data_IF_540414237531
#
_entry.id   IF_540414237531
#
_cell.length_a   1.000
_cell.length_b   1.000
_cell.length_c   1.000
_cell.angle_alpha   90.00
_cell.angle_beta   90.00
_cell.angle_gamma   90.00
#
_symmetry.space_group_name_H-M   'P 1'
#
loop_
_entity.id
_entity.type
_entity.pdbx_description
1 polymer ?
#
# COMPACT_ATOMS: atom_id res chain seq x y z
N UNK A 1 -10.74 -6.89 -28.83
CA UNK A 1 -9.64 -6.60 -28.20
C UNK A 1 -9.47 -5.90 -26.79
N UNK A 2 -9.35 -6.21 -25.52
CA UNK A 2 -9.62 -5.93 -24.14
C UNK A 2 -8.26 -4.80 -24.03
N UNK A 3 -8.37 -3.10 -24.09
CA UNK A 3 -7.34 -2.62 -24.03
C UNK A 3 -7.11 -2.72 -22.01
N UNK A 4 -6.20 -2.67 -21.70
CA UNK A 4 -5.98 -2.67 -19.73
C UNK A 4 -5.00 -1.14 -20.04
N UNK A 5 -6.11 -0.30 -18.79
CA UNK A 5 -5.49 1.04 -18.21
C UNK A 5 -5.38 0.62 -16.80
N UNK A 6 -4.57 1.04 -16.63
CA UNK A 6 -4.38 1.99 -15.00
C UNK A 6 -5.12 2.81 -14.60
N UNK A 7 -6.09 2.54 -13.48
CA UNK A 7 -6.63 3.39 -12.57
C UNK A 7 -5.66 3.74 -11.77
N UNK A 8 -5.53 5.54 -11.47
CA UNK A 8 -4.86 5.65 -10.30
C UNK A 8 -5.74 6.69 -9.19
N UNK A 9 -5.67 6.29 -7.97
CA UNK A 9 -6.07 6.51 -6.77
C UNK A 9 -5.29 7.28 -5.19
N UNK A 10 -5.13 8.55 -5.13
CA UNK A 10 -4.70 9.11 -4.15
C UNK A 10 -5.52 9.04 -3.11
N UNK A 11 -5.07 9.04 -1.73
CA UNK A 11 -5.68 8.81 -0.50
C UNK A 11 -5.62 10.12 0.09
N UNK A 12 -6.76 10.32 0.07
CA UNK A 12 -7.65 11.78 0.54
C UNK A 12 -7.14 11.42 1.95
N UNK A 13 -6.39 13.22 3.03
CA UNK A 13 -6.14 12.90 4.00
C UNK A 13 -7.44 13.27 5.09
N UNK A 14 -7.42 12.38 6.31
CA UNK A 14 -8.30 12.84 7.70
C UNK A 14 -9.93 11.29 6.92
N UNK A 15 -10.03 11.30 5.94
CA UNK A 15 -11.06 10.27 5.64
C UNK A 15 -10.68 8.64 6.15
N UNK A 16 -11.51 8.25 6.80
CA UNK A 16 -11.45 6.99 6.64
C UNK A 16 -11.11 5.93 5.44
N UNK A 17 -10.04 5.05 5.56
CA UNK A 17 -9.57 4.43 4.07
C UNK A 17 -10.19 3.84 2.80
N UNK A 18 -11.62 3.27 3.51
CA UNK A 18 -12.84 3.04 2.69
C UNK A 18 -13.14 3.99 1.56
N UNK A 19 -13.55 5.17 2.17
CA UNK A 19 -13.83 6.16 1.32
C UNK A 19 -12.95 7.58 0.86
N UNK A 20 -11.49 6.95 0.79
CA UNK A 20 -10.72 7.88 1.07
C UNK A 20 -9.90 7.90 -0.73
N UNK A 21 -10.56 6.75 -1.26
CA UNK A 21 -10.08 6.35 -3.13
C UNK A 21 -10.05 7.93 -3.62
N UNK A 22 -9.47 9.59 -3.96
CA UNK A 22 -10.28 10.06 -5.34
C UNK A 22 -9.41 9.21 -6.40
N UNK A 23 -10.19 8.95 -6.99
CA UNK A 23 -9.62 9.15 -9.11
C UNK A 23 -8.77 10.31 -9.21
N UNK A 24 -7.77 9.65 -9.46
CA UNK A 24 -6.86 10.78 -10.21
C UNK A 24 -6.95 10.74 -11.89
N UNK A 25 -7.58 11.76 -12.26
CA UNK A 25 -7.56 12.06 -13.42
C UNK A 25 -6.31 12.40 -14.25
N UNK A 26 -5.51 12.15 -15.22
CA UNK A 26 -3.78 11.92 -15.15
C UNK A 26 -3.85 12.00 -17.04
N UNK A 27 -3.31 12.80 -17.33
CA UNK A 27 -2.78 13.03 -18.98
C UNK A 27 -1.25 11.98 -19.06
N UNK A 28 -0.96 11.93 -19.76
CA UNK A 28 0.36 10.41 -19.80
C UNK A 28 1.11 11.47 -19.77
N UNK A 29 1.61 12.34 -20.22
CA UNK A 29 2.77 13.21 -20.05
C UNK A 29 2.91 13.75 -18.91
N UNK A 30 2.13 13.53 -17.73
CA UNK A 30 2.62 14.50 -16.48
C UNK A 30 2.92 13.00 -15.20
N UNK A 31 3.39 11.80 -16.11
CA UNK A 31 3.90 10.76 -15.00
C UNK A 31 5.39 10.53 -15.16
N UNK A 32 5.85 10.21 -13.99
CA UNK A 32 6.88 9.65 -14.09
C UNK A 32 7.30 8.58 -13.00
N UNK A 33 8.12 7.51 -13.61
CA UNK A 33 8.12 6.52 -13.21
C UNK A 33 8.82 6.04 -11.60
N UNK A 34 8.64 5.46 -10.67
CA UNK A 34 8.58 4.99 -9.64
C UNK A 34 9.60 3.71 -9.61
N UNK A 35 10.29 3.32 -8.54
CA UNK A 35 10.73 1.72 -8.38
C UNK A 35 9.68 0.62 -7.90
N UNK A 36 9.22 -0.40 -8.03
CA UNK A 36 8.70 -1.48 -7.83
C UNK A 36 9.15 -2.19 -7.23
N UNK A 37 9.12 -2.42 -5.91
CA UNK A 37 10.67 -3.12 -5.18
C UNK A 37 10.07 -4.43 -4.59
N UNK A 38 9.11 -4.72 -4.93
CA UNK A 38 8.10 -6.39 -4.76
C UNK A 38 6.98 -6.41 -4.37
N UNK A 39 6.57 -7.63 -3.88
CA UNK A 39 5.49 -8.28 -3.09
C UNK A 39 5.38 -7.75 -2.01
N UNK A 40 3.81 -6.97 -1.49
CA UNK A 40 3.61 -7.25 0.10
C UNK A 40 2.78 -8.23 0.31
N UNK A 41 2.76 -9.35 0.55
CA UNK A 41 1.92 -9.87 1.75
C UNK A 41 0.73 -10.14 3.29
N UNK A 42 0.32 -10.71 3.02
CA UNK A 42 -0.70 -10.41 4.09
C UNK A 42 0.20 -11.87 4.85
N UNK A 43 1.32 -11.82 5.56
CA UNK A 43 2.00 -12.84 6.09
C UNK A 43 3.35 -13.24 5.76
N UNK A 44 3.98 -13.04 4.62
CA UNK A 44 4.88 -13.41 4.13
C UNK A 44 6.43 -12.18 3.83
N UNK A 45 7.49 -12.75 4.04
CA UNK A 45 8.52 -11.74 3.68
C UNK A 45 8.54 -11.03 2.27
N UNK A 46 9.06 -9.88 2.02
CA UNK A 46 9.28 -9.21 0.99
C UNK A 46 10.01 -10.36 0.32
N UNK A 47 9.40 -10.87 -0.97
CA UNK A 47 10.10 -11.36 -2.50
C UNK A 47 10.73 -10.44 -2.93
N UNK A 48 12.00 -10.25 -2.76
CA UNK A 48 12.78 -8.82 -3.65
C UNK A 48 12.22 -9.33 -5.06
N UNK A 49 11.69 -8.24 -5.90
CA UNK A 49 12.08 -8.69 -7.29
C UNK A 49 13.41 -8.62 -7.46
N UNK A 50 13.62 -9.41 -8.50
CA UNK A 50 15.03 -9.65 -8.96
C UNK A 50 15.34 -8.35 -10.15
N UNK A 51 14.24 -7.83 -10.74
CA UNK A 51 14.39 -7.18 -11.52
C UNK A 51 14.09 -5.61 -11.02
N UNK A 52 15.26 -4.54 -11.70
CA UNK A 52 14.51 -3.26 -11.69
C UNK A 52 13.27 -3.01 -12.55
N UNK A 53 12.24 -3.16 -11.92
CA UNK A 53 10.73 -3.28 -11.68
C UNK A 53 10.33 -1.73 -11.89
N UNK A 54 9.48 -0.86 -12.93
CA UNK A 54 9.47 0.00 -12.37
C UNK A 54 7.58 0.32 -12.78
N UNK A 55 6.92 1.55 -12.24
CA UNK A 55 5.89 2.22 -12.39
C UNK A 55 5.96 3.41 -13.29
N UNK A 56 4.98 3.58 -13.77
CA UNK A 56 4.37 5.11 -14.20
C UNK A 56 3.25 5.30 -13.60
N UNK A 57 3.62 6.37 -12.59
CA UNK A 57 2.52 7.10 -11.98
C UNK A 57 2.06 8.26 -11.97
N UNK A 58 1.14 9.16 -11.79
CA UNK A 58 1.20 10.51 -11.88
C UNK A 58 1.71 11.69 -10.82
N UNK A 59 2.62 12.56 -11.40
CA UNK A 59 3.58 13.22 -10.64
C UNK A 59 2.95 14.22 -9.21
N UNK A 60 1.45 14.27 -9.77
CA UNK A 60 0.76 14.66 -8.43
C UNK A 60 0.91 13.88 -7.06
N UNK A 61 1.13 12.48 -7.34
CA UNK A 61 1.30 11.44 -6.38
C UNK A 61 2.68 11.14 -5.96
N UNK A 62 3.27 11.21 -6.21
CA UNK A 62 5.07 11.55 -6.35
C UNK A 62 5.43 12.32 -5.09
N UNK A 63 6.23 11.97 -3.83
CA UNK A 63 7.11 12.72 -2.90
C UNK A 63 7.91 12.24 -3.32
N UNK A 64 9.35 12.81 -2.50
CA UNK A 64 11.02 12.65 -2.71
C UNK A 64 11.17 11.18 -2.29
N UNK A 65 10.47 10.55 -1.74
CA UNK A 65 10.82 9.16 -1.02
C UNK A 65 9.53 7.99 -1.41
N UNK A 66 9.13 7.87 -2.66
CA UNK A 66 8.08 7.43 -3.10
C UNK A 66 8.62 6.16 -3.85
N UNK A 67 7.98 4.78 -3.56
CA UNK A 67 8.29 3.34 -3.67
C UNK A 67 6.82 2.61 -4.09
N UNK A 68 7.09 1.53 -5.21
CA UNK A 68 5.78 0.90 -5.33
C UNK A 68 6.20 -0.66 -4.46
N UNK A 69 5.06 -0.97 -4.40
CA UNK A 69 4.47 -2.64 -4.25
C UNK A 69 3.09 -2.99 -4.31
N UNK A 70 3.46 -4.49 -5.14
CA UNK A 70 2.51 -5.00 -5.54
C UNK A 70 2.23 -6.51 -4.25
N UNK A 71 0.73 -5.67 -4.52
CA UNK A 71 -0.02 -6.14 -2.70
C UNK A 71 -0.59 -7.67 -3.58
N UNK A 72 -0.68 -8.75 -2.47
CA UNK A 72 -0.71 -10.04 -2.51
C UNK A 72 -1.62 -10.50 -1.18
N UNK A 73 -2.58 -10.67 -1.76
CA UNK A 73 -3.88 -11.47 -0.63
C UNK A 73 -4.89 -10.19 -0.37
N UNK A 74 -5.88 -10.50 0.75
CA UNK A 74 -7.42 -9.64 0.32
C UNK A 74 -7.25 -9.09 2.81
N UNK A 75 -6.17 -9.36 2.76
CA UNK A 75 -6.14 -8.37 4.40
C UNK A 75 -6.48 -7.05 4.12
N UNK A 76 -6.55 -6.26 3.37
CA UNK A 76 -7.16 -4.94 3.07
C UNK A 76 -8.44 -4.58 2.17
N UNK A 77 -8.94 -5.80 2.21
CA UNK A 77 -10.25 -5.73 0.51
C UNK A 77 -11.20 -4.87 1.82
N UNK A 78 -11.81 -4.38 2.47
CA UNK A 78 -12.56 -3.29 3.29
C UNK A 78 -12.26 -1.96 3.03
N UNK A 79 -10.71 -1.93 2.88
CA UNK A 79 -10.10 -0.72 2.33
C UNK A 79 -10.13 -0.26 0.90
N UNK A 80 -10.92 -1.11 0.24
CA UNK A 80 -11.14 -1.06 -1.24
C UNK A 80 -9.69 -1.41 -1.92
N UNK A 81 -8.48 -2.01 -0.87
CA UNK A 81 -6.89 -2.54 -1.44
C UNK A 81 -7.12 -4.21 -1.66
N UNK A 82 -7.22 -4.41 -2.98
CA UNK A 82 -7.68 -5.64 -3.33
C UNK A 82 -6.18 -6.45 -3.82
N UNK A 83 -5.31 -8.02 -4.06
CA UNK A 83 -4.97 -8.65 -4.27
C UNK A 83 -4.68 -8.39 -6.10
N UNK A 84 -3.50 -7.93 -6.02
CA UNK A 84 -2.60 -7.30 -7.50
C UNK A 84 -2.89 -5.93 -7.69
N UNK A 85 -3.10 -5.15 -6.69
CA UNK A 85 -3.62 -3.83 -6.99
C UNK A 85 -1.70 -3.65 -6.87
N UNK A 86 -1.64 -2.27 -7.24
CA UNK A 86 -0.07 -2.01 -6.99
C UNK A 86 -0.36 -0.23 -5.65
N UNK A 87 0.20 -0.26 -4.92
CA UNK A 87 -0.01 0.57 -3.75
C UNK A 87 1.92 1.58 -4.08
N UNK A 88 1.30 2.80 -4.28
CA UNK A 88 2.26 4.08 -3.73
C UNK A 88 2.32 4.34 -2.52
N UNK A 89 3.41 4.07 -2.28
CA UNK A 89 3.96 4.14 -0.83
C UNK A 89 5.29 5.38 -0.62
N UNK A 90 4.79 6.25 0.79
CA UNK A 90 5.99 7.59 0.89
C UNK A 90 6.58 6.82 1.75
N UNK A 91 7.43 6.49 1.98
CA UNK A 91 9.08 6.48 2.95
C UNK A 91 9.05 7.35 4.11
N UNK A 92 8.84 6.54 4.99
CA UNK A 92 8.11 7.14 6.45
C UNK A 92 8.67 6.06 7.84
N UNK A 93 9.01 6.63 8.75
CA UNK A 93 9.17 5.97 9.87
C UNK A 93 8.70 5.43 11.30
N UNK A 94 7.81 6.60 10.97
CA UNK A 94 6.23 6.59 11.94
C UNK A 94 5.13 6.30 11.00
N UNK A 95 4.13 6.19 11.98
CA UNK A 95 2.69 6.36 11.74
C UNK A 95 1.81 6.75 12.52
N UNK A 96 0.32 7.27 12.08
CA UNK A 96 -0.17 8.07 13.42
C UNK A 96 -1.45 6.52 13.60
N UNK A 97 -2.62 6.74 14.59
CA UNK A 97 -3.05 5.53 14.56
C UNK A 97 -4.19 5.74 13.27
N UNK A 98 -4.66 4.26 13.08
CA UNK A 98 -5.35 4.09 12.08
C UNK A 98 -4.98 4.22 10.63
N UNK A 99 -3.67 4.63 10.69
CA UNK A 99 -2.70 4.94 9.12
C UNK A 99 -2.84 3.29 8.61
N UNK A 100 -2.69 3.30 7.31
CA UNK A 100 -2.42 2.10 6.88
C UNK A 100 -0.78 2.17 6.69
N UNK A 101 -0.29 1.13 6.83
CA UNK A 101 1.60 1.08 6.73
C UNK A 101 1.49 0.07 6.04
N UNK A 102 2.99 0.07 5.73
CA UNK A 102 3.41 -0.78 4.99
C UNK A 102 4.92 -1.03 6.47
N UNK A 103 4.66 -2.18 6.85
CA UNK A 103 5.44 -2.63 8.31
C UNK A 103 6.39 -3.47 8.51
N UNK A 104 7.52 -3.75 8.92
CA UNK A 104 8.08 -5.01 9.23
C UNK A 104 8.35 -5.29 10.43
N UNK A 105 7.43 -7.03 10.50
CA UNK A 105 8.29 -7.32 11.37
C UNK A 105 8.90 -8.73 12.03
N UNK A 106 10.04 -8.59 13.21
CA UNK A 106 10.64 -9.54 13.60
C UNK A 106 12.01 -9.45 12.23
N UNK A 107 12.04 -7.96 11.62
CA UNK A 107 12.79 -8.14 10.28
C UNK A 107 13.04 -9.23 9.45
N UNK A 108 12.06 -9.78 9.33
CA UNK A 108 11.39 -10.46 8.49
C UNK A 108 10.47 -10.83 7.97
N UNK A 109 9.51 -10.29 7.78
CA UNK A 109 8.38 -9.97 7.54
C UNK A 109 7.90 -8.79 6.82
N UNK A 110 7.15 -8.72 5.68
CA UNK A 110 6.62 -7.11 5.29
C UNK A 110 5.10 -7.22 5.04
N UNK A 111 4.33 -6.37 6.03
CA UNK A 111 2.71 -7.12 5.57
C UNK A 111 2.08 -5.31 5.88
N UNK A 112 0.84 -5.18 5.28
CA UNK A 112 0.12 -4.28 5.13
C UNK A 112 -1.04 -4.28 5.52
N UNK A 113 -1.31 -3.19 6.66
CA UNK A 113 -2.22 -3.19 7.56
C UNK A 113 -2.22 -1.68 8.39
N UNK A 114 -3.64 -1.34 8.92
CA UNK A 114 -3.73 -0.27 10.06
C UNK A 114 -3.18 -0.47 11.25
N UNK A 115 -2.23 0.22 11.29
CA UNK A 115 -1.27 0.68 12.13
C UNK A 115 -2.05 0.95 13.33
N UNK A 116 -1.69 0.85 14.95
CA UNK A 116 -2.90 1.38 16.17
C UNK A 116 -1.33 0.88 16.99
N UNK A 117 -0.80 2.47 17.48
CA UNK A 117 -0.18 2.42 18.83
C UNK A 117 -0.91 2.39 20.07
N UNK A 118 -0.70 1.29 20.74
CA UNK A 118 -1.34 1.29 22.29
C UNK A 118 -0.31 1.11 23.32
N UNK A 119 -0.73 0.75 24.29
CA UNK A 119 -0.14 1.20 25.65
C UNK A 119 0.95 0.44 25.87
N UNK A 120 0.72 -1.04 25.24
CA UNK A 120 1.63 -2.47 25.58
C UNK A 120 2.33 -2.50 24.40
N UNK A 121 1.99 -1.96 23.30
CA UNK A 121 2.84 -2.21 22.11
C UNK A 121 2.06 -1.60 20.73
N UNK A 122 1.92 -2.62 19.69
CA UNK A 122 0.78 -1.82 18.30
C UNK A 122 0.52 -3.28 18.27
N UNK A 123 -0.46 -2.45 17.79
CA UNK A 123 -2.02 -3.33 17.20
C UNK A 123 -1.91 -3.19 15.64
N UNK A 124 -1.60 -4.44 15.07
CA UNK A 124 -1.70 -4.19 13.54
C UNK A 124 -3.39 -4.98 12.92
N UNK A 125 -3.78 -4.29 12.49
CA UNK A 125 -5.58 -4.33 12.15
C UNK A 125 -5.40 -4.90 10.67
N UNK A 126 -5.65 -5.82 10.25
CA UNK A 126 -6.66 -6.13 8.94
C UNK A 126 -7.80 -5.38 8.44
N UNK A 127 -7.85 -5.12 7.72
CA UNK A 127 -9.15 -4.38 6.93
C UNK A 127 -9.72 -5.40 6.05
N UNK A 128 -10.43 -6.70 6.79
CA UNK A 128 -10.77 -8.14 6.93
C UNK A 128 -11.47 -8.70 7.69
N UNK A 129 -12.61 -8.23 7.82
CA UNK A 129 -13.39 -8.88 9.27
C UNK A 129 -12.97 -10.54 9.45
N UNK A 130 -12.43 -11.02 8.56
CA UNK A 130 -12.56 -12.60 8.54
C UNK A 130 -11.00 -12.80 9.30
N UNK A 131 -10.46 -11.49 9.31
CA UNK A 131 -8.86 -11.77 9.65
C UNK A 131 -8.39 -11.18 11.83
N UNK A 132 -8.12 -11.94 12.51
CA UNK A 132 -7.87 -11.27 13.54
C UNK A 132 -6.66 -10.14 13.61
N UNK A 133 -6.79 -9.10 14.89
CA UNK A 133 -5.39 -8.82 14.60
C UNK A 133 -4.30 -9.36 14.80
N UNK A 134 -3.26 -8.70 14.87
CA UNK A 134 -1.60 -8.97 15.57
C UNK A 134 -1.23 -8.01 16.21
N UNK A 135 -1.05 -8.84 17.54
CA UNK A 135 -0.24 -7.50 18.37
C UNK A 135 1.25 -8.23 19.13
N UNK A 136 1.79 -7.13 18.48
CA UNK A 136 3.95 -6.55 18.81
C UNK A 136 4.07 -5.99 19.74
N UNK A 137 5.31 -5.96 20.15
CA UNK A 137 5.84 -5.25 20.65
C UNK A 137 6.31 -4.20 20.23
N UNK A 138 6.53 -2.61 20.50
CA UNK A 138 7.55 -1.67 19.80
C UNK A 138 8.84 -2.05 19.25
N UNK A 139 9.25 -3.39 19.79
CA UNK A 139 10.89 -3.69 19.13
C UNK A 139 10.37 -4.65 18.07
N UNK A 140 9.27 -4.54 18.39
CA UNK A 140 9.17 -6.55 17.23
C UNK A 140 9.03 -5.98 15.52
N UNK A 141 8.72 -4.21 15.11
CA UNK A 141 7.82 -4.10 14.62
C UNK A 141 8.71 -2.63 13.98
N UNK A 142 8.86 -2.35 12.97
CA UNK A 142 9.17 -1.00 11.79
C UNK A 142 8.29 -0.26 10.97
N UNK A 143 7.88 0.58 11.02
CA UNK A 143 6.91 1.27 9.71
C UNK A 143 8.34 1.62 8.53
N UNK A 144 7.73 1.35 7.02
CA UNK A 144 8.27 1.30 6.18
C UNK A 144 7.81 2.92 5.62
N UNK A 145 6.85 2.53 5.51
CA UNK A 145 6.08 3.86 4.86
C UNK A 145 4.75 3.67 4.99
N UNK A 146 4.08 4.59 4.15
CA UNK A 146 2.67 5.00 4.36
C UNK A 146 1.99 4.87 3.02
N UNK A 147 0.84 4.33 3.11
CA UNK A 147 0.56 4.29 1.43
C UNK A 147 -0.52 5.57 1.30
N UNK A 148 -0.23 6.27 -0.18
CA UNK A 148 -0.53 7.39 -0.53
C UNK A 148 -1.18 7.26 -1.29
N UNK A 149 -1.29 6.18 -2.54
CA UNK A 149 -1.82 5.73 -4.03
C UNK A 149 -2.31 4.45 -4.23
N UNK A 150 -3.10 3.92 -4.99
CA UNK A 150 -3.62 2.78 -5.23
C UNK A 150 -3.73 3.01 -6.89
N UNK A 151 -2.68 2.36 -7.13
CA UNK A 151 -2.65 1.97 -9.03
C UNK A 151 -3.28 0.33 -9.74
N UNK A 152 -4.42 0.30 -10.32
CA UNK A 152 -5.34 -0.62 -10.26
C UNK A 152 -5.35 -0.76 -11.96
N UNK A 153 -5.74 -2.15 -12.57
CA UNK A 153 -5.33 -2.43 -14.04
C UNK A 153 -7.32 -2.44 -13.72
N UNK A 154 -7.67 -1.74 -14.75
CA UNK A 154 -9.36 -2.14 -15.28
C UNK A 154 -9.27 -2.40 -16.37
N UNK A 155 -9.58 -3.69 -16.68
CA UNK A 155 -10.12 -4.05 -18.09
C UNK A 155 -11.58 -3.47 -18.10
N UNK A 156 -11.48 -3.00 -19.40
CA UNK A 156 -12.51 -2.29 -20.31
C UNK A 156 -13.15 -3.25 -21.23
N UNK A 157 -14.14 -3.67 -21.46
CA UNK A 157 -14.82 -4.71 -21.91
C UNK A 157 -15.39 -3.66 -23.16
N UNK A 158 -14.89 -3.31 -24.56
CA UNK A 158 -15.47 -3.09 -25.59
C UNK A 158 -16.87 -3.47 -25.64
#
# INVERSE_FOLDING_TARGET
>A
MTTVTLQFFERRPNLPIAESWAPVDHDADSCAEIPLIGNVSAGLPIEACSDTASIHVPSSMIRRNTYALQVRGNSMIDCNIFDGDVIIIERQESAENGETAVVMINDQEVTLKKLYIEKNGVRLQPANTSMPPIYLRNSDIRVLGLVMGVARRAEMAA
#
